data_IF_613889202681
#
_entry.id   IF_613889202681
#
_cell.length_a   1.000
_cell.length_b   1.000
_cell.length_c   1.000
_cell.angle_alpha   90.00
_cell.angle_beta   90.00
_cell.angle_gamma   90.00
#
_symmetry.space_group_name_H-M   'P 1'
#
loop_
_entity.id
_entity.type
_entity.pdbx_description
1 polymer ?
#
# COMPACT_ATOMS: atom_id res chain seq x y z
N UNK A 1 -41.34 55.83 -8.02
CA UNK A 1 -39.94 55.44 -7.95
C UNK A 1 -40.32 53.79 -8.04
N UNK A 2 -40.90 52.66 -8.23
CA UNK A 2 -40.71 51.80 -8.33
C UNK A 2 -40.56 50.58 -9.72
N UNK A 3 -41.42 51.80 -11.03
CA UNK A 3 -41.19 50.98 -12.11
C UNK A 3 -39.89 51.00 -12.40
N UNK A 4 -39.12 52.76 -12.45
CA UNK A 4 -37.56 52.49 -13.18
C UNK A 4 -36.54 51.70 -12.77
N UNK A 5 -36.61 51.05 -11.26
CA UNK A 5 -35.91 50.36 -10.68
C UNK A 5 -36.35 48.97 -11.07
N UNK A 6 -37.31 48.75 -11.30
CA UNK A 6 -37.67 46.78 -12.20
C UNK A 6 -37.25 46.97 -13.72
N UNK A 7 -37.22 48.01 -14.24
CA UNK A 7 -36.54 47.95 -15.80
C UNK A 7 -34.94 47.93 -15.65
N UNK A 8 -34.57 48.75 -15.00
CA UNK A 8 -33.33 48.46 -14.81
C UNK A 8 -32.55 47.84 -14.75
N UNK A 9 -33.19 46.34 -13.57
CA UNK A 9 -33.32 44.93 -13.22
C UNK A 9 -33.36 44.26 -13.80
N UNK A 10 -34.39 44.32 -14.76
CA UNK A 10 -34.93 43.21 -16.16
C UNK A 10 -33.51 43.59 -16.68
N UNK A 11 -33.15 44.43 -17.25
CA UNK A 11 -32.57 44.99 -18.57
C UNK A 11 -30.27 44.84 -18.08
N UNK A 12 -30.54 44.97 -16.73
CA UNK A 12 -28.83 44.27 -16.53
C UNK A 12 -28.94 42.54 -16.21
N UNK A 13 -29.97 42.20 -16.18
CA UNK A 13 -30.13 40.63 -16.13
C UNK A 13 -30.13 40.33 -17.54
N UNK A 14 -30.97 40.80 -18.93
CA UNK A 14 -30.79 40.66 -20.01
C UNK A 14 -29.38 40.84 -20.12
N UNK A 15 -28.34 41.64 -20.01
CA UNK A 15 -27.60 41.92 -20.74
C UNK A 15 -26.25 40.95 -19.72
N UNK A 16 -26.89 40.94 -18.96
CA UNK A 16 -25.77 39.49 -18.22
C UNK A 16 -26.08 38.23 -18.78
N UNK A 17 -26.91 37.61 -19.22
CA UNK A 17 -27.24 36.42 -19.96
C UNK A 17 -26.80 36.21 -21.31
N UNK A 18 -26.28 37.57 -21.99
CA UNK A 18 -26.47 37.39 -22.98
C UNK A 18 -24.55 37.91 -23.47
N UNK A 19 -24.30 37.65 -22.11
CA UNK A 19 -22.37 38.21 -22.09
C UNK A 19 -21.59 36.70 -22.35
N UNK A 20 -22.08 35.72 -22.38
CA UNK A 20 -21.10 34.33 -22.43
C UNK A 20 -21.44 33.93 -24.34
N UNK A 21 -22.49 34.90 -25.21
CA UNK A 21 -22.31 34.55 -26.09
C UNK A 21 -22.05 35.61 -27.42
N UNK A 22 -21.07 36.74 -26.91
CA UNK A 22 -20.32 37.54 -27.22
C UNK A 22 -18.96 37.53 -26.90
N UNK A 23 -18.34 36.69 -26.14
CA UNK A 23 -17.36 36.50 -25.93
C UNK A 23 -16.58 35.74 -27.10
N UNK A 24 -15.41 35.99 -28.01
CA UNK A 24 -14.48 35.00 -28.56
C UNK A 24 -13.89 34.23 -28.08
N UNK A 25 -14.30 33.06 -28.73
CA UNK A 25 -13.84 31.61 -28.16
C UNK A 25 -12.30 31.84 -27.42
N UNK A 26 -12.49 31.28 -26.17
CA UNK A 26 -10.99 31.66 -25.34
C UNK A 26 -10.34 30.03 -26.41
N UNK A 27 -8.92 30.28 -26.34
CA UNK A 27 -8.15 29.53 -26.61
C UNK A 27 -7.58 27.88 -25.94
N UNK A 28 -9.08 27.95 -24.92
CA UNK A 28 -9.20 26.67 -24.66
C UNK A 28 -10.01 26.19 -24.84
N UNK A 29 -11.05 26.73 -25.17
CA UNK A 29 -12.28 25.56 -25.82
C UNK A 29 -11.42 25.10 -26.68
N UNK A 30 -11.34 24.02 -26.17
CA UNK A 30 -11.50 22.55 -26.97
C UNK A 30 -12.40 22.32 -27.81
N UNK A 31 -12.31 21.97 -29.09
CA UNK A 31 -13.48 21.59 -29.67
C UNK A 31 -14.86 21.27 -29.26
N UNK A 32 -15.68 21.55 -29.27
CA UNK A 32 -17.41 20.18 -28.37
C UNK A 32 -16.98 19.20 -29.16
N UNK A 33 -16.18 18.14 -28.67
CA UNK A 33 -16.07 16.80 -28.80
C UNK A 33 -17.54 16.62 -29.07
N UNK A 34 -17.76 16.05 -30.74
CA UNK A 34 -19.37 15.49 -30.86
C UNK A 34 -19.10 14.28 -29.95
N UNK A 35 -20.07 14.18 -29.09
CA UNK A 35 -19.81 12.62 -28.64
C UNK A 35 -20.37 11.86 -29.75
N UNK A 36 -19.22 11.10 -30.03
CA UNK A 36 -19.52 9.89 -30.59
C UNK A 36 -20.49 8.95 -30.21
N UNK A 37 -22.30 9.58 -30.57
CA UNK A 37 -22.74 8.83 -30.53
C UNK A 37 -22.90 7.51 -31.26
N UNK A 38 -22.36 7.53 -32.18
CA UNK A 38 -22.17 5.77 -32.81
C UNK A 38 -21.92 4.66 -31.81
N UNK A 39 -22.86 3.52 -32.12
CA UNK A 39 -23.10 1.95 -31.51
C UNK A 39 -22.34 2.09 -29.74
N UNK A 40 -22.65 2.92 -29.09
CA UNK A 40 -22.13 2.24 -27.57
C UNK A 40 -23.15 1.60 -27.47
N UNK A 41 -22.72 -0.20 -26.56
CA UNK A 41 -23.44 -1.41 -26.25
C UNK A 41 -24.59 -0.37 -25.26
N UNK A 42 -25.86 -1.61 -25.22
CA UNK A 42 -26.68 -0.66 -24.64
C UNK A 42 -26.38 -1.39 -23.16
N UNK A 43 -25.52 -2.32 -23.02
CA UNK A 43 -25.28 -3.25 -21.99
C UNK A 43 -23.46 -3.26 -22.19
N UNK A 44 -22.98 -2.54 -21.14
CA UNK A 44 -21.46 -3.04 -21.22
C UNK A 44 -21.10 -2.62 -19.90
N UNK A 45 -20.90 -4.07 -18.94
CA UNK A 45 -20.02 -4.19 -17.93
C UNK A 45 -18.72 -4.30 -17.99
N UNK A 46 -17.85 -3.38 -17.10
CA UNK A 46 -16.36 -3.63 -16.98
C UNK A 46 -16.39 -2.88 -15.15
N UNK A 47 -15.01 -3.68 -15.09
CA UNK A 47 -14.09 -3.86 -14.20
C UNK A 47 -13.51 -2.64 -13.95
N UNK A 48 -13.78 -1.49 -13.88
CA UNK A 48 -13.11 0.03 -13.69
C UNK A 48 -12.03 -0.16 -12.73
N UNK A 49 -12.21 -0.18 -11.30
CA UNK A 49 -10.91 -0.05 -10.47
C UNK A 49 -10.67 -1.21 -9.78
N UNK A 50 -9.41 -1.83 -9.12
CA UNK A 50 -9.30 -2.68 -7.98
C UNK A 50 -8.03 -1.74 -7.02
N UNK A 51 -8.60 -1.70 -5.99
CA UNK A 51 -7.90 -0.99 -4.76
C UNK A 51 -7.78 -1.92 -3.52
N UNK A 52 -6.66 -1.53 -2.62
CA UNK A 52 -6.90 -2.26 -1.24
C UNK A 52 -6.28 -1.16 -0.15
N UNK A 53 -6.75 -1.29 0.71
CA UNK A 53 -7.03 -0.81 2.38
C UNK A 53 -8.13 0.45 2.36
N UNK A 54 -8.04 0.70 3.66
CA UNK A 54 -9.31 2.03 3.65
C UNK A 54 -8.78 2.73 5.58
N UNK A 55 -9.40 3.40 5.63
CA UNK A 55 -9.07 4.25 6.58
C UNK A 55 -8.62 3.67 7.76
N UNK A 56 -8.90 2.66 8.66
CA UNK A 56 -8.83 1.64 9.75
C UNK A 56 -7.64 0.89 9.27
N UNK A 57 -7.16 0.10 8.33
CA UNK A 57 -6.09 -0.07 7.48
C UNK A 57 -5.90 -0.08 6.58
N UNK A 58 -4.61 1.24 6.64
CA UNK A 58 -3.97 1.65 5.21
C UNK A 58 -3.01 1.01 4.46
N UNK A 59 -2.92 0.72 3.61
CA UNK A 59 -1.82 0.67 2.39
C UNK A 59 -0.34 1.20 3.07
N UNK A 60 0.41 0.66 2.94
CA UNK A 60 2.33 1.16 3.61
C UNK A 60 2.67 1.59 1.28
N UNK A 61 3.44 2.62 1.75
CA UNK A 61 3.98 3.17 0.02
C UNK A 61 5.09 2.95 -0.15
N UNK A 62 5.53 2.77 -1.13
CA UNK A 62 7.03 2.36 -1.38
C UNK A 62 7.07 3.39 -2.24
N UNK A 63 8.87 4.18 -2.22
CA UNK A 63 9.00 5.01 -3.12
C UNK A 63 9.55 4.43 -4.51
N UNK A 64 9.40 4.11 -5.47
CA UNK A 64 10.23 3.49 -6.49
C UNK A 64 11.74 4.50 -6.92
N UNK A 65 12.64 3.80 -7.56
CA UNK A 65 13.91 4.30 -7.82
C UNK A 65 13.49 5.81 -8.88
N UNK A 66 12.32 5.47 -9.60
CA UNK A 66 12.00 6.23 -10.92
C UNK A 66 10.97 7.83 -10.12
N UNK A 67 10.88 7.56 -9.00
CA UNK A 67 10.32 8.32 -8.01
C UNK A 67 8.42 8.54 -7.78
N UNK A 68 8.30 7.40 -8.51
CA UNK A 68 6.84 7.20 -8.43
C UNK A 68 6.83 6.34 -7.16
N UNK A 69 4.84 5.95 -6.61
CA UNK A 69 4.83 5.61 -5.28
C UNK A 69 4.16 4.30 -5.88
N UNK A 70 4.52 2.82 -5.02
CA UNK A 70 3.72 1.85 -4.70
C UNK A 70 2.87 1.81 -4.02
N UNK A 71 1.88 0.91 -3.42
CA UNK A 71 1.25 0.64 -2.46
C UNK A 71 0.98 -0.96 -2.06
N UNK A 72 2.02 -1.42 -0.79
CA UNK A 72 1.93 -2.49 -0.10
C UNK A 72 1.62 -2.49 1.28
N UNK A 73 1.43 -3.74 1.50
CA UNK A 73 0.53 -4.59 2.66
C UNK A 73 1.06 -5.86 3.16
N UNK A 74 1.65 -6.04 4.42
CA UNK A 74 1.90 -7.07 5.40
C UNK A 74 1.34 -8.32 5.32
N UNK A 75 2.06 -9.85 5.37
CA UNK A 75 1.07 -10.82 5.79
C UNK A 75 0.96 -11.24 6.96
N UNK A 76 -0.40 -11.62 7.04
CA UNK A 76 -1.25 -11.66 8.03
C UNK A 76 -1.97 -10.07 8.70
N UNK A 77 -1.74 -9.35 7.93
CA UNK A 77 -3.06 -8.36 8.25
C UNK A 77 -3.79 -8.27 7.56
N UNK A 78 -4.62 -7.84 8.13
CA UNK A 78 -6.36 -7.85 7.46
C UNK A 78 -6.26 -6.52 6.96
N UNK A 79 -6.93 -6.35 5.43
CA UNK A 79 -7.06 -5.36 4.88
C UNK A 79 -8.55 -5.73 4.29
N UNK A 80 -9.05 -4.41 3.60
CA UNK A 80 -10.12 -4.19 2.89
C UNK A 80 -9.63 -4.32 1.32
N UNK A 81 -10.21 -5.38 0.84
CA UNK A 81 -10.08 -5.04 -0.99
C UNK A 81 -11.70 -4.40 -1.66
N UNK A 82 -11.55 -3.68 -2.35
CA UNK A 82 -12.46 -2.68 -2.99
C UNK A 82 -12.29 -3.13 -4.62
N UNK A 83 -13.52 -3.27 -5.21
CA UNK A 83 -13.36 -4.19 -6.48
C UNK A 83 -14.44 -2.85 -7.02
N UNK A 84 -14.95 -2.12 -8.30
CA UNK A 84 -15.80 -1.17 -9.02
C UNK A 84 -15.94 -1.34 -10.03
N UNK A 85 -17.03 -2.02 -9.62
CA UNK A 85 -17.88 -2.84 -10.96
C UNK A 85 -18.81 -1.34 -11.69
N UNK A 86 -18.76 -1.58 -12.94
CA UNK A 86 -19.85 -0.23 -13.85
C UNK A 86 -20.18 -1.08 -15.13
N UNK A 87 -21.22 -0.86 -15.16
CA UNK A 87 -22.53 -0.42 -16.39
C UNK A 87 -21.73 0.48 -17.32
N UNK A 88 -20.98 0.47 -18.19
CA UNK A 88 -20.72 1.43 -19.67
C UNK A 88 -21.77 1.48 -20.69
N UNK A 89 -22.35 0.70 -20.53
CA UNK A 89 -23.81 0.89 -21.22
C UNK A 89 -24.34 2.30 -21.41
N UNK A 90 -25.32 2.51 -22.22
CA UNK A 90 -26.33 3.77 -21.98
C UNK A 90 -27.80 3.12 -22.35
N UNK A 91 -27.91 1.70 -21.72
CA UNK A 91 -29.48 1.68 -21.14
C UNK A 91 -29.96 2.28 -19.70
N UNK A 92 -30.76 2.97 -20.03
CA UNK A 92 -31.40 3.51 -18.92
C UNK A 92 -31.96 2.59 -17.91
N UNK A 93 -32.26 1.38 -17.90
CA UNK A 93 -33.23 0.08 -16.85
C UNK A 93 -31.90 -0.49 -16.63
N UNK A 94 -31.76 -1.09 -15.43
CA UNK A 94 -31.02 -1.83 -14.93
C UNK A 94 -30.33 -3.15 -15.48
N UNK A 95 -29.00 -3.33 -16.20
CA UNK A 95 -29.15 -4.70 -16.45
C UNK A 95 -28.27 -5.72 -15.22
N UNK A 96 -28.67 -6.92 -15.56
CA UNK A 96 -28.18 -8.19 -14.13
C UNK A 96 -27.01 -8.15 -14.82
N UNK A 97 -25.68 -8.64 -14.04
CA UNK A 97 -24.90 -8.88 -14.02
C UNK A 97 -24.18 -10.38 -12.71
N UNK A 98 -23.12 -10.63 -12.87
CA UNK A 98 -22.42 -11.43 -11.89
C UNK A 98 -21.05 -10.89 -11.78
N UNK A 99 -20.84 -10.13 -10.74
CA UNK A 99 -19.22 -9.87 -10.39
C UNK A 99 -18.76 -10.56 -9.69
N UNK A 100 -17.36 -11.36 -9.85
CA UNK A 100 -16.22 -12.47 -9.29
C UNK A 100 -15.53 -11.26 -8.50
N UNK A 101 -14.96 -11.49 -7.74
CA UNK A 101 -13.68 -10.83 -6.77
C UNK A 101 -12.68 -11.97 -6.47
N UNK A 102 -11.47 -12.07 -7.13
CA UNK A 102 -10.40 -13.17 -6.91
C UNK A 102 -9.36 -12.79 -6.60
N UNK A 103 -8.75 -13.42 -5.67
CA UNK A 103 -6.89 -13.42 -5.28
C UNK A 103 -6.05 -14.52 -5.93
N UNK A 104 -5.41 -14.10 -6.62
CA UNK A 104 -4.60 -15.13 -7.64
C UNK A 104 -3.11 -15.22 -7.37
N UNK A 105 -2.78 -16.14 -6.86
CA UNK A 105 -1.49 -16.67 -6.62
C UNK A 105 -1.16 -16.67 -7.99
N UNK A 106 0.51 -15.83 -7.98
CA UNK A 106 1.40 -15.42 -9.05
C UNK A 106 2.08 -16.74 -9.94
N UNK A 107 1.62 -17.93 -9.63
CA UNK A 107 1.86 -19.05 -10.63
C UNK A 107 0.36 -19.88 -11.13
N UNK A 108 -0.64 -18.85 -10.42
CA UNK A 108 -1.87 -18.78 -11.55
C UNK A 108 -2.91 -20.16 -11.16
N UNK A 109 -3.11 -19.92 -9.81
CA UNK A 109 -4.25 -20.43 -9.17
C UNK A 109 -5.04 -19.77 -8.07
N UNK A 110 -6.06 -19.93 -8.14
CA UNK A 110 -7.16 -18.91 -7.23
C UNK A 110 -6.91 -19.45 -6.02
N UNK A 111 -6.68 -18.44 -5.24
CA UNK A 111 -6.59 -18.20 -3.71
C UNK A 111 -7.62 -18.10 -2.58
N UNK A 112 -8.15 -17.02 -3.38
CA UNK A 112 -9.89 -16.69 -2.95
C UNK A 112 -10.42 -15.90 -3.45
N UNK A 113 -12.02 -16.26 -3.37
CA UNK A 113 -12.70 -16.27 -4.23
C UNK A 113 -14.12 -15.61 -3.81
N UNK A 114 -14.77 -14.70 -4.40
CA UNK A 114 -16.22 -14.21 -4.18
C UNK A 114 -17.15 -13.43 -5.07
N UNK A 115 -18.47 -13.58 -5.04
CA UNK A 115 -19.35 -13.54 -6.15
C UNK A 115 -20.53 -12.55 -5.74
N UNK A 116 -20.66 -11.56 -6.18
CA UNK A 116 -21.75 -10.47 -6.26
C UNK A 116 -23.28 -10.44 -7.21
N UNK A 117 -23.93 -10.23 -6.98
CA UNK A 117 -24.95 -9.62 -7.88
C UNK A 117 -25.35 -8.64 -8.59
N UNK A 118 -24.90 -8.10 -9.43
CA UNK A 118 -24.73 -6.38 -10.06
C UNK A 118 -26.52 -5.75 -10.61
N UNK A 119 -26.79 -5.07 -9.96
CA UNK A 119 -27.55 -4.59 -11.25
C UNK A 119 -28.22 -3.36 -10.88
N UNK A 120 -27.26 -2.76 -12.13
CA UNK A 120 -26.90 -1.09 -12.81
C UNK A 120 -27.32 -1.01 -14.14
N UNK A 121 -27.59 0.73 -13.86
CA UNK A 121 -28.05 1.02 -15.13
C UNK A 121 -26.70 1.41 -16.07
N UNK A 122 -26.90 1.65 -17.21
CA UNK A 122 -25.84 2.36 -18.08
C UNK A 122 -25.39 3.81 -17.32
N UNK A 123 -23.90 3.50 -17.10
CA UNK A 123 -23.08 5.02 -16.60
C UNK A 123 -23.32 4.50 -14.93
N UNK A 124 -24.10 3.49 -14.69
CA UNK A 124 -23.55 3.48 -13.00
C UNK A 124 -22.64 2.56 -12.48
N UNK A 125 -22.07 2.91 -11.56
CA UNK A 125 -21.13 2.08 -10.78
C UNK A 125 -21.91 1.93 -9.39
N UNK A 126 -20.79 0.18 -8.73
CA UNK A 126 -21.03 0.25 -7.42
C UNK A 126 -19.15 -0.46 -7.07
N UNK A 127 -18.96 -0.02 -5.79
CA UNK A 127 -18.15 -1.04 -5.04
C UNK A 127 -18.32 -1.71 -4.06
N UNK A 128 -17.62 -3.07 -3.87
CA UNK A 128 -17.91 -4.23 -3.57
C UNK A 128 -16.49 -4.44 -2.58
N UNK A 129 -16.77 -5.24 -1.60
CA UNK A 129 -15.55 -4.86 -0.88
C UNK A 129 -15.37 -6.03 0.18
N UNK A 130 -14.21 -6.75 0.21
CA UNK A 130 -14.21 -7.75 1.08
C UNK A 130 -13.37 -7.75 1.88
N UNK A 131 -13.05 -7.94 3.03
CA UNK A 131 -11.95 -8.07 4.17
C UNK A 131 -10.89 -9.60 3.73
N UNK A 132 -9.80 -9.36 3.61
CA UNK A 132 -8.57 -10.33 3.45
C UNK A 132 -7.36 -10.37 4.15
N UNK A 133 -6.71 -12.07 4.18
CA UNK A 133 -5.56 -11.83 4.62
C UNK A 133 -4.68 -12.18 4.47
N UNK A 134 -3.63 -11.97 3.71
CA UNK A 134 -2.56 -12.19 2.90
C UNK A 134 -1.65 -13.65 3.84
N UNK A 135 -1.65 -14.94 3.17
CA UNK A 135 -1.07 -16.19 3.87
C UNK A 135 0.57 -16.19 4.66
N UNK A 136 0.94 -15.28 2.83
CA UNK A 136 2.35 -15.43 2.39
C UNK A 136 2.57 -14.06 1.41
N UNK A 137 3.95 -13.72 1.58
CA UNK A 137 4.66 -12.80 0.72
C UNK A 137 5.32 -13.22 -0.45
N UNK A 138 5.07 -12.57 -1.52
CA UNK A 138 5.52 -12.90 -2.82
C UNK A 138 6.17 -11.66 -3.78
N UNK A 139 6.11 -10.60 -2.82
CA UNK A 139 6.95 -9.48 -3.39
C UNK A 139 8.43 -9.84 -3.47
N UNK A 140 8.95 -8.67 -4.63
CA UNK A 140 10.63 -8.60 -4.57
C UNK A 140 11.03 -7.46 -4.74
N UNK A 141 12.11 -6.90 -4.80
CA UNK A 141 13.39 -6.25 -5.33
C UNK A 141 13.74 -6.40 -6.18
N UNK A 142 13.62 -5.81 -7.23
CA UNK A 142 14.40 -5.75 -8.50
C UNK A 142 15.88 -5.34 -8.47
N UNK A 143 16.57 -5.72 -9.56
CA UNK A 143 18.17 -4.87 -9.03
C UNK A 143 18.65 -3.56 -9.38
N UNK A 144 17.59 -2.98 -9.48
CA UNK A 144 17.17 -1.57 -9.94
C UNK A 144 16.81 -0.53 -8.85
N UNK A 145 16.84 -1.54 -7.73
CA UNK A 145 15.75 -1.20 -6.33
C UNK A 145 14.36 -1.07 -6.51
N UNK A 146 13.92 -1.61 -7.70
CA UNK A 146 12.40 -1.97 -8.43
C UNK A 146 11.18 -2.53 -7.23
N UNK A 147 10.60 -2.53 -6.61
CA UNK A 147 9.62 -3.27 -5.85
C UNK A 147 8.00 -3.83 -6.26
N UNK A 148 8.10 -4.63 -6.86
CA UNK A 148 6.86 -5.63 -7.82
C UNK A 148 6.50 -7.17 -7.14
N UNK A 149 5.98 -7.72 -7.74
CA UNK A 149 5.52 -8.95 -7.39
C UNK A 149 4.14 -8.70 -6.22
N UNK A 150 3.88 -10.05 -5.47
CA UNK A 150 2.82 -10.15 -4.95
C UNK A 150 1.91 -11.23 -5.57
N UNK A 151 0.26 -10.69 -4.51
CA UNK A 151 -0.73 -11.74 -5.82
C UNK A 151 -1.15 -10.69 -6.80
N UNK A 152 -2.25 -11.15 -7.57
CA UNK A 152 -3.35 -11.16 -8.51
C UNK A 152 -4.29 -10.51 -7.90
N UNK A 153 -5.01 -9.51 -7.70
CA UNK A 153 -6.45 -9.06 -7.32
C UNK A 153 -6.83 -9.15 -8.79
N UNK A 154 -7.94 -10.07 -9.03
CA UNK A 154 -8.60 -9.96 -10.57
C UNK A 154 -10.01 -9.98 -9.93
N UNK A 155 -10.77 -8.46 -10.27
CA UNK A 155 -12.27 -8.43 -10.99
C UNK A 155 -12.87 -9.06 -11.87
N UNK A 156 -13.80 -9.63 -12.39
CA UNK A 156 -14.06 -10.03 -13.59
C UNK A 156 -15.47 -10.34 -13.72
N UNK A 157 -16.63 -9.72 -14.53
CA UNK A 157 -17.66 -9.76 -14.73
C UNK A 157 -18.62 -10.13 -15.76
N UNK A 158 -19.80 -10.97 -15.99
CA UNK A 158 -20.39 -11.90 -16.39
C UNK A 158 -21.85 -11.12 -16.83
N UNK A 159 -22.06 -9.98 -17.86
CA UNK A 159 -23.29 -9.14 -18.04
C UNK A 159 -23.95 -10.63 -19.04
N UNK A 160 -24.15 -11.33 -19.30
CA UNK A 160 -24.36 -12.14 -19.89
C UNK A 160 -24.59 -12.11 -21.35
N UNK A 161 -25.60 -12.85 -22.25
CA UNK A 161 -25.27 -12.60 -23.62
C UNK A 161 -25.89 -10.91 -24.18
N UNK A 162 -26.24 -9.67 -23.06
CA UNK A 162 -26.77 -8.58 -23.41
C UNK A 162 -25.52 -7.56 -23.02
N UNK A 163 -24.77 -8.41 -22.62
CA UNK A 163 -23.26 -7.56 -22.91
C UNK A 163 -22.22 -7.94 -24.02
N UNK A 164 -21.82 -6.91 -25.07
CA UNK A 164 -21.25 -7.38 -26.09
C UNK A 164 -20.26 -7.35 -26.45
N UNK A 165 -19.22 -6.83 -25.26
CA UNK A 165 -17.75 -6.61 -24.98
C UNK A 165 -17.12 -7.45 -24.22
N UNK A 166 -16.44 -8.50 -24.65
CA UNK A 166 -15.88 -9.01 -23.76
C UNK A 166 -14.34 -8.62 -23.25
N UNK A 167 -14.16 -7.89 -23.68
CA UNK A 167 -12.79 -7.44 -23.92
C UNK A 167 -12.36 -6.35 -22.26
N UNK A 168 -13.22 -6.16 -21.64
CA UNK A 168 -13.38 -5.40 -20.52
C UNK A 168 -13.90 -5.91 -19.50
N UNK A 169 -14.20 -7.02 -19.50
CA UNK A 169 -14.97 -7.88 -18.21
C UNK A 169 -13.92 -8.26 -17.47
N UNK A 170 -12.82 -7.88 -17.34
CA UNK A 170 -11.76 -8.16 -16.91
C UNK A 170 -10.48 -7.44 -16.65
N UNK A 171 -9.88 -7.20 -15.10
CA UNK A 171 -9.37 -6.24 -14.43
C UNK A 171 -8.56 -6.66 -13.51
N UNK A 172 -6.83 -6.50 -13.70
CA UNK A 172 -6.08 -7.41 -13.12
C UNK A 172 -5.16 -6.37 -12.20
N UNK A 173 -4.63 -6.67 -11.04
CA UNK A 173 -4.55 -5.07 -10.25
C UNK A 173 -3.19 -5.87 -8.78
N UNK A 174 -2.16 -5.56 -9.09
CA UNK A 174 -0.91 -6.27 -8.26
C UNK A 174 -1.48 -5.92 -6.94
N UNK A 175 -1.21 -6.04 -6.18
CA UNK A 175 -1.47 -6.30 -4.39
C UNK A 175 0.36 -7.09 -3.94
N UNK A 176 0.91 -5.89 -3.54
CA UNK A 176 2.53 -6.52 -3.38
C UNK A 176 2.19 -6.43 -1.52
N UNK A 177 3.05 -8.06 -1.29
CA UNK A 177 2.84 -8.44 0.08
C UNK A 177 3.81 -8.63 0.80
N UNK A 178 4.43 -7.43 1.44
CA UNK A 178 5.96 -7.79 2.08
C UNK A 178 6.02 -8.71 3.41
N UNK A 179 6.73 -9.43 4.09
CA UNK A 179 7.07 -10.34 4.73
C UNK A 179 6.31 -9.59 6.25
N UNK A 180 7.07 -8.73 6.92
CA UNK A 180 6.94 -7.82 8.07
C UNK A 180 7.68 -6.37 8.15
N UNK A 181 7.69 -5.83 8.92
CA UNK A 181 8.62 -4.84 9.19
C UNK A 181 8.39 -4.28 10.96
N UNK A 182 9.44 -4.30 11.43
CA UNK A 182 9.52 -3.73 12.89
C UNK A 182 10.56 -2.79 13.41
N UNK A 183 10.14 -1.95 13.63
CA UNK A 183 10.90 -1.00 14.55
C UNK A 183 11.71 -1.25 15.51
N UNK A 184 13.39 -0.91 14.84
CA UNK A 184 14.36 -1.18 15.97
C UNK A 184 14.50 -0.43 17.00
N UNK A 185 13.24 0.53 17.49
CA UNK A 185 13.74 0.97 18.73
C UNK A 185 14.75 0.48 20.00
N UNK A 186 14.71 -0.78 19.93
CA UNK A 186 15.24 -1.22 20.88
C UNK A 186 16.31 -2.18 20.81
N UNK A 187 17.63 -1.79 20.91
CA UNK A 187 18.71 -2.86 20.82
C UNK A 187 19.52 -2.82 22.36
N UNK A 188 20.14 -3.65 22.28
CA UNK A 188 21.28 -3.70 23.27
C UNK A 188 22.82 -3.29 22.82
N UNK A 189 23.07 -2.39 23.15
CA UNK A 189 24.71 -1.57 23.01
C UNK A 189 25.18 -1.54 23.86
N UNK A 190 27.01 -1.90 23.80
CA UNK A 190 27.43 -1.51 25.06
C UNK A 190 27.99 0.46 24.78
N UNK A 191 29.20 0.07 25.05
CA UNK A 191 30.34 1.86 24.70
C UNK A 191 30.96 1.67 23.70
N UNK A 192 30.29 2.38 22.84
CA UNK A 192 30.47 2.57 21.27
C UNK A 192 31.64 3.41 20.62
N UNK A 193 31.80 4.27 21.84
CA UNK A 193 32.77 5.35 21.90
C UNK A 193 34.22 5.40 22.84
N UNK A 194 34.36 4.69 23.63
CA UNK A 194 35.10 4.07 24.65
C UNK A 194 35.16 5.06 25.86
N UNK A 195 34.04 5.87 25.79
CA UNK A 195 34.02 6.99 26.74
C UNK A 195 33.70 6.37 28.61
N UNK A 196 33.74 4.56 28.49
CA UNK A 196 32.67 4.46 29.40
C UNK A 196 31.32 4.06 30.21
N UNK A 197 30.91 4.70 29.07
CA UNK A 197 29.28 5.07 29.17
C UNK A 197 28.63 3.84 28.47
N UNK A 198 27.24 3.07 28.90
CA UNK A 198 26.80 2.26 27.57
C UNK A 198 25.82 3.79 26.69
N UNK A 199 25.94 3.16 25.43
CA UNK A 199 25.27 4.13 24.53
C UNK A 199 23.77 3.78 24.01
N UNK A 200 23.20 3.11 24.71
CA UNK A 200 22.14 2.45 25.12
C UNK A 200 20.83 3.47 25.06
N UNK A 201 20.74 4.22 23.52
CA UNK A 201 18.82 4.64 24.05
C UNK A 201 18.21 4.62 24.84
N UNK A 202 17.85 3.02 25.70
CA UNK A 202 16.79 2.79 26.45
C UNK A 202 17.63 1.62 27.48
N UNK A 203 17.29 1.80 28.43
CA UNK A 203 17.57 1.29 29.78
C UNK A 203 16.67 -0.54 29.50
N UNK A 204 17.89 -1.23 29.76
CA UNK A 204 17.46 -2.31 29.66
C UNK A 204 16.13 -2.64 30.24
N UNK A 205 14.58 -2.98 29.29
CA UNK A 205 13.32 -2.87 29.39
C UNK A 205 13.10 -4.40 29.47
N UNK A 206 12.48 -4.76 30.61
CA UNK A 206 11.85 -5.94 31.08
C UNK A 206 11.00 -6.47 30.28
N UNK A 207 10.29 -7.46 29.85
CA UNK A 207 9.31 -8.39 28.98
C UNK A 207 8.81 -7.58 27.75
N UNK A 208 9.81 -6.67 27.29
CA UNK A 208 9.43 -6.06 25.78
C UNK A 208 10.91 -6.92 25.07
N UNK A 209 10.55 -7.20 23.45
CA UNK A 209 11.47 -8.18 23.42
C UNK A 209 12.85 -7.10 21.93
N UNK A 210 13.51 -7.08 22.30
CA UNK A 210 14.89 -6.46 21.74
C UNK A 210 15.95 -7.46 21.03
N UNK A 211 16.44 -6.70 19.97
CA UNK A 211 17.66 -7.42 19.24
C UNK A 211 18.64 -6.90 19.81
N UNK A 212 19.55 -8.08 19.80
CA UNK A 212 21.24 -7.47 20.24
C UNK A 212 21.68 -8.04 18.95
N UNK A 213 22.92 -7.19 18.53
CA UNK A 213 24.37 -8.04 18.16
C UNK A 213 24.96 -8.28 19.24
N UNK A 214 25.91 -9.50 18.85
CA UNK A 214 26.58 -10.15 20.16
C UNK A 214 27.91 -10.71 19.12
N UNK A 215 29.00 -10.41 19.84
CA UNK A 215 30.26 -11.13 19.15
C UNK A 215 30.29 -12.02 20.24
N UNK A 216 31.18 -13.38 19.23
CA UNK A 216 31.47 -14.13 20.24
C UNK A 216 33.21 -14.68 19.69
N UNK A 217 33.89 -15.19 20.87
CA UNK A 217 34.82 -16.14 20.91
C UNK A 217 35.38 -17.07 19.95
N UNK A 218 36.27 -16.77 19.22
CA UNK A 218 36.77 -18.09 18.76
C UNK A 218 37.27 -19.61 19.47
N UNK A 219 36.10 -20.24 19.87
CA UNK A 219 36.25 -21.21 20.68
C UNK A 219 34.98 -22.04 21.20
N UNK A 220 34.91 -23.35 21.53
CA UNK A 220 33.85 -23.89 22.00
C UNK A 220 32.95 -23.47 22.83
N UNK A 221 33.44 -21.92 23.52
CA UNK A 221 32.93 -21.75 24.77
C UNK A 221 31.86 -21.14 24.52
N UNK A 222 31.09 -20.79 23.06
CA UNK A 222 30.14 -19.46 22.88
C UNK A 222 30.10 -18.31 23.64
N UNK A 223 31.00 -18.01 24.50
CA UNK A 223 30.70 -16.85 25.27
C UNK A 223 30.94 -15.67 24.68
N UNK A 224 29.75 -14.62 24.96
CA UNK A 224 30.10 -12.89 24.58
C UNK A 224 31.43 -12.60 24.99
N UNK A 225 32.07 -11.86 23.68
CA UNK A 225 32.90 -10.88 24.16
C UNK A 225 32.84 -9.57 24.15
N UNK A 226 32.37 -9.02 23.12
CA UNK A 226 32.16 -7.53 22.91
C UNK A 226 30.37 -7.39 21.72
N UNK A 227 29.99 -6.14 22.12
CA UNK A 227 29.39 -6.03 20.44
C UNK A 227 28.64 -6.35 19.58
N UNK A 228 29.66 -7.44 18.97
CA UNK A 228 29.38 -7.70 17.68
C UNK A 228 29.23 -6.73 17.02
N UNK A 229 29.07 -6.58 15.58
CA UNK A 229 29.44 -6.66 13.94
C UNK A 229 28.16 -5.39 13.77
N UNK A 230 26.86 -6.00 14.95
CA UNK A 230 25.85 -4.75 14.60
C UNK A 230 25.51 -3.94 15.51
N UNK A 231 25.81 -2.85 15.29
CA UNK A 231 25.47 -2.00 16.44
C UNK A 231 24.92 -0.95 15.95
N UNK A 232 23.78 -0.16 17.30
CA UNK A 232 22.69 0.71 17.02
C UNK A 232 23.15 2.26 16.62
N UNK A 233 22.47 2.83 16.17
CA UNK A 233 22.88 4.56 15.57
C UNK A 233 21.87 4.87 16.88
N UNK A 234 23.32 5.95 17.47
CA UNK A 234 22.39 7.05 18.81
C UNK A 234 21.15 8.22 18.08
N UNK A 235 21.66 8.47 16.49
CA UNK A 235 21.19 9.28 16.20
C UNK A 235 20.50 9.75 14.39
N UNK A 236 20.19 8.22 13.69
CA UNK A 236 19.40 8.17 12.44
C UNK A 236 17.91 8.09 12.36
N UNK A 237 17.62 8.67 11.34
CA UNK A 237 15.90 8.34 11.25
C UNK A 237 16.23 7.12 10.03
N UNK A 238 15.26 6.03 10.69
CA UNK A 238 15.18 4.65 10.17
C UNK A 238 13.52 4.69 9.40
N UNK A 239 13.77 4.13 8.30
CA UNK A 239 12.19 3.84 7.31
C UNK A 239 10.76 3.38 8.63
N UNK A 240 11.54 2.82 9.83
CA UNK A 240 10.72 2.57 10.77
C UNK A 240 11.04 2.67 11.58
N UNK A 241 10.52 3.82 12.44
CA UNK A 241 10.81 4.34 13.80
C UNK A 241 11.94 5.43 14.02
N UNK A 242 12.66 5.71 15.37
CA UNK A 242 13.60 6.35 15.35
C UNK A 242 14.92 6.38 15.07
N UNK A 243 15.19 5.13 14.72
CA UNK A 243 17.00 4.03 15.09
C UNK A 243 16.81 3.15 13.86
N UNK A 244 17.77 2.67 13.39
CA UNK A 244 18.40 1.93 12.60
C UNK A 244 19.60 0.96 13.41
N UNK A 245 19.67 0.03 12.69
CA UNK A 245 21.11 -0.64 13.06
C UNK A 245 22.05 -0.64 11.34
N UNK A 246 23.47 -0.42 12.44
CA UNK A 246 24.65 -0.01 11.08
C UNK A 246 25.29 -1.08 11.42
N UNK A 247 26.23 -1.65 10.47
CA UNK A 247 27.19 -2.70 10.78
C UNK A 247 28.20 -1.70 11.26
N UNK A 248 29.06 -2.04 11.94
CA UNK A 248 29.85 -1.17 13.01
C UNK A 248 30.72 -0.73 12.28
N UNK A 249 31.38 0.59 12.52
CA UNK A 249 31.64 1.42 11.77
C UNK A 249 33.16 1.66 12.33
N UNK A 250 33.44 2.15 10.53
CA UNK A 250 35.52 1.79 10.34
C UNK A 250 36.26 2.57 11.66
N UNK A 251 36.31 1.98 12.45
CA UNK A 251 37.53 2.50 13.68
C UNK A 251 38.90 1.88 12.92
N UNK A 252 39.37 1.68 11.87
CA UNK A 252 40.82 0.82 11.15
C UNK A 252 40.38 -0.63 11.49
N UNK A 253 39.60 -1.12 12.75
CA UNK A 253 39.57 -2.43 12.95
C UNK A 253 38.20 -3.38 12.60
N UNK A 254 38.69 -4.28 11.55
CA UNK A 254 37.51 -5.14 11.11
C UNK A 254 36.84 -5.85 12.13
N UNK A 255 35.96 -5.77 12.80
CA UNK A 255 35.62 -6.47 13.80
C UNK A 255 34.91 -8.08 13.00
N UNK A 256 35.69 -9.02 13.24
CA UNK A 256 35.51 -10.26 12.61
C UNK A 256 34.21 -10.68 12.61
N UNK A 257 33.11 -10.68 11.35
CA UNK A 257 32.26 -10.99 10.96
C UNK A 257 31.85 -12.84 11.25
N UNK A 258 33.36 -13.44 11.35
CA UNK A 258 33.01 -15.06 11.42
C UNK A 258 32.48 -15.59 12.58
N UNK A 259 31.84 -15.14 13.76
CA UNK A 259 31.76 -15.59 14.68
C UNK A 259 30.37 -14.43 15.29
N UNK A 260 29.74 -13.48 14.55
CA UNK A 260 29.11 -12.30 15.46
C UNK A 260 27.44 -12.97 14.60
N UNK A 261 26.42 -12.57 15.36
CA UNK A 261 25.24 -13.24 15.39
C UNK A 261 24.54 -11.55 16.17
N UNK A 262 22.97 -11.69 14.95
CA UNK A 262 22.22 -10.90 15.56
C UNK A 262 20.96 -12.26 16.38
N UNK A 263 20.52 -11.78 17.54
CA UNK A 263 19.63 -12.01 18.28
C UNK A 263 18.52 -11.57 18.75
N UNK A 264 17.55 -12.19 18.65
CA UNK A 264 15.81 -11.68 18.77
C UNK A 264 15.81 -12.46 20.79
N UNK A 265 15.82 -11.45 21.52
CA UNK A 265 15.32 -11.86 22.89
C UNK A 265 14.46 -11.54 23.52
N UNK A 266 14.09 -11.94 24.83
CA UNK A 266 12.85 -12.00 25.90
C UNK A 266 13.33 -11.52 26.68
N UNK A 267 14.70 -10.68 27.34
CA UNK A 267 14.68 -10.13 28.84
C UNK A 267 13.74 -10.20 30.04
N UNK A 268 14.07 -11.14 30.76
CA UNK A 268 13.93 -11.51 31.89
C UNK A 268 14.10 -10.46 33.29
N UNK A 269 13.20 -10.07 33.94
CA UNK A 269 13.64 -9.55 35.16
C UNK A 269 15.34 -10.12 35.49
N UNK A 270 15.42 -11.15 35.64
CA UNK A 270 16.57 -11.55 35.99
C UNK A 270 18.35 -11.71 35.17
N UNK A 271 17.66 -10.70 33.87
CA UNK A 271 18.67 -10.42 33.23
C UNK A 271 19.50 -11.59 32.52
N UNK A 272 18.57 -12.80 32.67
CA UNK A 272 18.76 -14.17 31.47
C UNK A 272 18.11 -14.12 30.44
N UNK A 273 18.76 -15.13 29.31
CA UNK A 273 17.84 -15.13 28.09
C UNK A 273 16.69 -16.51 28.02
N UNK A 274 16.29 -16.42 28.92
CA UNK A 274 15.18 -17.48 29.47
C UNK A 274 13.67 -16.32 28.81
N UNK A 275 13.21 -17.29 27.83
CA UNK A 275 11.54 -16.75 26.84
C UNK A 275 10.80 -16.80 28.26
N UNK A 276 11.13 -16.85 29.25
CA UNK A 276 9.49 -16.58 30.30
C UNK A 276 8.70 -17.82 30.32
N UNK A 277 8.99 -18.83 29.50
CA UNK A 277 7.70 -20.33 29.56
C UNK A 277 8.81 -21.66 30.22
N UNK A 278 8.84 -21.46 31.40
CA UNK A 278 8.82 -22.93 32.19
C UNK A 278 7.16 -23.36 32.27
#
# INVERSE_FOLDING_TARGET
>A
MGRLSAFLLVFTLVAMSAGPLLAPPSPSDSPIEAFDTSGRALVDFTVSDISFGNVSSSASTFTQPNGSSVDYIYVRETIALSFEFRNAGTRLDPASAVGTMEVWHPIGFVVESWSVNLSLAGGQSTIESVDWTPAAAHSHLSDDGTLGGGYILRGSVDGGVLDGNEANDVYDENIIVGLYHDRVEGAVCGDVDGDGAADCPNAWSFDNPVWIGAGYDVGNDFSVKDEGQFQMLTSSTSAEGSRHLQIASDTGVYVSNRNDRMWWMWPDSNQDCNDGFD
#
